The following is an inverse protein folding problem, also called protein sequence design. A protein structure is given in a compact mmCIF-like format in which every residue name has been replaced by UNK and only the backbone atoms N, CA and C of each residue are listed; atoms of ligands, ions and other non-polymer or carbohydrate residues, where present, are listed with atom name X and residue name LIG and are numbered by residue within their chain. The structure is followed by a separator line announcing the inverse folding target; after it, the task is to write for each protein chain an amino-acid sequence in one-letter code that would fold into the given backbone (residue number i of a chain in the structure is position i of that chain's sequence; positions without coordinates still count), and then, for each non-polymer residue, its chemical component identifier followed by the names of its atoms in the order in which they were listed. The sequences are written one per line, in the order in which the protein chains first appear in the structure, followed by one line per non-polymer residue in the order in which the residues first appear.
data_IF_769672215582
#
_entry.id   IF_769672215582
#
_cell.length_a   1.000
_cell.length_b   1.000
_cell.length_c   1.000
_cell.angle_alpha   90.00
_cell.angle_beta   90.00
_cell.angle_gamma   90.00
#
_symmetry.space_group_name_H-M   'P 1'
#
loop_
_entity.id
_entity.type
_entity.pdbx_description
1 polymer ?
#
# COMPACT_ATOMS: atom_id res chain seq x y z
N UNK A 1 -21.53 -32.02 -40.32
CA UNK A 1 -21.38 -32.09 -38.66
C UNK A 1 -20.26 -31.01 -38.33
N UNK A 2 -21.44 -29.96 -37.72
CA UNK A 2 -20.71 -28.58 -37.06
C UNK A 2 -20.03 -29.00 -35.66
N UNK A 3 -18.93 -28.98 -35.43
CA UNK A 3 -18.30 -29.02 -34.03
C UNK A 3 -17.70 -27.76 -33.61
N UNK A 4 -18.90 -26.73 -32.72
CA UNK A 4 -18.64 -26.06 -32.45
C UNK A 4 -17.75 -26.37 -31.34
N UNK A 5 -16.92 -26.38 -30.54
CA UNK A 5 -16.09 -25.84 -29.38
C UNK A 5 -15.13 -24.95 -29.50
N UNK A 6 -15.30 -23.64 -29.34
CA UNK A 6 -15.64 -22.66 -28.08
C UNK A 6 -14.69 -23.06 -27.01
N UNK A 7 -13.39 -22.40 -27.03
CA UNK A 7 -12.58 -22.14 -26.17
C UNK A 7 -11.82 -20.69 -26.06
N UNK A 8 -12.11 -19.51 -26.57
CA UNK A 8 -11.73 -18.76 -26.56
C UNK A 8 -12.96 -17.67 -25.09
N UNK A 9 -12.03 -18.55 -24.19
CA UNK A 9 -12.05 -17.24 -22.85
C UNK A 9 -10.42 -17.30 -22.55
N UNK A 10 -10.50 -16.32 -22.84
CA UNK A 10 -9.40 -15.37 -22.11
C UNK A 10 -8.94 -15.96 -20.86
N UNK A 11 -7.66 -16.73 -20.40
CA UNK A 11 -7.07 -16.47 -19.28
C UNK A 11 -6.71 -15.35 -18.96
N UNK A 12 -7.63 -14.56 -18.32
CA UNK A 12 -7.14 -12.82 -17.87
C UNK A 12 -6.86 -13.38 -16.12
N UNK A 13 -6.25 -14.53 -16.24
CA UNK A 13 -5.37 -14.30 -14.50
C UNK A 13 -5.03 -12.85 -14.63
N UNK A 14 -6.04 -12.00 -14.26
CA UNK A 14 -5.34 -10.44 -13.17
C UNK A 14 -4.77 -11.11 -12.51
N UNK A 15 -3.33 -10.78 -12.82
CA UNK A 15 -2.04 -11.15 -12.00
C UNK A 15 -1.89 -10.13 -11.55
N UNK A 16 -2.25 -10.54 -10.33
CA UNK A 16 -1.44 -9.57 -8.99
C UNK A 16 -0.31 -9.17 -9.53
N UNK A 17 0.07 -7.90 -9.42
CA UNK A 17 1.21 -6.53 -10.03
C UNK A 17 2.09 -7.50 -8.39
N UNK A 18 3.24 -7.62 -8.99
CA UNK A 18 4.28 -8.17 -7.94
C UNK A 18 4.58 -6.91 -6.98
N UNK A 19 4.52 -7.50 -5.18
CA UNK A 19 4.55 -6.27 -4.47
C UNK A 19 5.86 -5.48 -4.81
N UNK A 20 6.99 -5.60 -6.04
CA UNK A 20 7.93 -4.71 -6.24
C UNK A 20 7.28 -3.71 -7.43
N UNK A 21 6.69 -4.12 -8.22
CA UNK A 21 4.96 -3.30 -9.00
C UNK A 21 4.94 -2.03 -8.22
N UNK A 22 4.33 -2.41 -6.93
CA UNK A 22 3.42 -1.29 -6.14
C UNK A 22 4.58 -0.52 -5.16
N UNK A 23 5.56 -0.81 -4.88
CA UNK A 23 6.92 -0.11 -4.01
C UNK A 23 7.37 0.67 -5.38
N UNK A 24 7.71 0.32 -6.34
CA UNK A 24 7.91 1.01 -7.84
C UNK A 24 6.74 2.23 -7.82
N UNK A 25 5.78 2.44 -7.88
CA UNK A 25 4.63 3.33 -8.29
C UNK A 25 4.42 4.18 -7.01
N UNK A 26 4.68 3.55 -5.62
CA UNK A 26 4.87 4.49 -4.71
C UNK A 26 6.11 5.44 -4.62
N UNK A 27 6.94 4.85 -4.94
CA UNK A 27 8.60 5.31 -4.92
C UNK A 27 8.79 6.68 -6.17
N UNK A 28 8.03 6.34 -7.08
CA UNK A 28 7.92 7.27 -8.36
C UNK A 28 6.97 8.39 -7.93
N UNK A 29 6.04 8.57 -7.53
CA UNK A 29 5.19 9.17 -6.87
C UNK A 29 6.08 10.15 -5.49
N UNK A 30 6.32 9.58 -4.57
CA UNK A 30 7.35 9.89 -3.60
C UNK A 30 8.41 10.89 -4.14
N UNK A 31 9.23 10.53 -5.25
CA UNK A 31 10.63 11.23 -6.00
C UNK A 31 9.88 12.21 -6.69
N UNK A 32 8.59 12.04 -7.22
CA UNK A 32 7.88 13.76 -8.15
C UNK A 32 6.98 14.49 -7.25
N UNK A 33 7.22 14.20 -6.10
CA UNK A 33 7.01 15.09 -4.96
C UNK A 33 7.57 15.81 -4.38
N UNK A 34 8.82 15.07 -4.93
CA UNK A 34 10.09 15.66 -3.51
C UNK A 34 10.00 15.13 -2.41
N UNK A 35 9.69 14.49 -2.03
CA UNK A 35 9.01 13.84 -0.41
C UNK A 35 10.39 12.90 -0.25
N UNK A 36 11.05 12.78 1.01
CA UNK A 36 11.95 12.09 1.39
C UNK A 36 11.15 10.55 1.59
N UNK A 37 12.36 9.80 1.77
CA UNK A 37 11.61 8.24 1.53
C UNK A 37 12.38 8.16 3.15
N UNK A 38 11.43 7.90 3.99
CA UNK A 38 12.36 7.65 5.31
C UNK A 38 12.46 6.09 5.64
N UNK A 39 11.02 5.06 4.68
CA UNK A 39 11.61 3.77 5.17
C UNK A 39 10.38 2.97 4.12
N UNK A 40 10.85 1.82 3.73
CA UNK A 40 9.43 0.98 2.73
C UNK A 40 9.28 -0.07 3.68
N UNK A 41 7.90 -0.49 3.44
CA UNK A 41 7.27 -1.61 4.24
C UNK A 41 6.88 -2.45 3.85
N UNK A 42 7.32 -3.72 3.47
CA UNK A 42 6.47 -5.02 3.21
C UNK A 42 5.82 -6.41 4.09
N UNK A 43 4.73 -6.44 4.07
CA UNK A 43 4.19 -7.49 5.32
C UNK A 43 4.25 -8.68 4.38
N UNK A 44 4.87 -9.97 4.80
CA UNK A 44 4.84 -11.00 4.11
C UNK A 44 3.43 -11.12 3.98
N UNK A 45 1.99 -11.58 5.09
CA UNK A 45 1.28 -11.61 5.24
C UNK A 45 0.55 -10.90 5.45
N UNK A 46 -0.08 -10.05 3.98
CA UNK A 46 -1.13 -8.90 3.81
C UNK A 46 -2.41 -9.33 3.99
N UNK A 47 -2.96 -10.30 4.45
CA UNK A 47 -4.27 -10.60 4.51
C UNK A 47 -4.62 -10.80 6.37
N UNK A 48 -2.76 -10.98 7.22
CA UNK A 48 -3.33 -10.99 8.91
C UNK A 48 -3.60 -9.45 9.43
N UNK A 49 -4.34 -9.42 10.59
CA UNK A 49 -5.05 -8.11 10.86
C UNK A 49 -4.07 -7.08 11.41
N UNK A 50 -3.86 -6.16 10.72
CA UNK A 50 -2.79 -4.84 11.26
C UNK A 50 -2.00 -5.45 12.70
N UNK A 51 -3.03 -5.81 13.87
CA UNK A 51 -2.27 -5.80 15.10
C UNK A 51 -1.35 -6.76 14.75
N UNK A 52 -1.06 -7.43 14.13
CA UNK A 52 0.13 -8.74 14.21
C UNK A 52 0.94 -8.17 12.84
N UNK A 53 0.74 -7.05 12.14
CA UNK A 53 1.74 -6.79 11.33
C UNK A 53 3.04 -6.02 11.97
N UNK A 54 4.07 -6.97 11.74
CA UNK A 54 5.40 -6.14 12.34
C UNK A 54 5.72 -5.13 11.53
N UNK A 55 5.41 -4.52 10.39
CA UNK A 55 6.18 -3.42 9.71
C UNK A 55 4.47 -2.43 9.74
N UNK A 56 3.41 -2.84 10.04
CA UNK A 56 2.50 -1.81 11.01
C UNK A 56 2.70 -0.93 12.03
N UNK A 57 3.10 -2.14 13.14
CA UNK A 57 3.80 -1.41 14.23
C UNK A 57 4.79 -0.19 13.74
N UNK A 58 5.92 -0.65 13.29
CA UNK A 58 7.34 -0.02 12.98
C UNK A 58 6.80 1.30 12.47
N UNK A 59 5.80 1.46 11.43
CA UNK A 59 4.90 2.59 10.97
C UNK A 59 4.64 3.20 11.87
N UNK A 60 3.81 2.78 12.97
CA UNK A 60 3.19 3.59 13.71
C UNK A 60 4.29 3.99 15.14
N UNK A 61 5.18 3.25 15.38
CA UNK A 61 6.70 3.69 16.16
C UNK A 61 7.01 5.06 15.50
N UNK A 62 7.47 5.39 14.11
CA UNK A 62 7.76 6.24 13.13
C UNK A 62 6.71 7.32 13.42
N UNK A 63 5.33 7.12 13.56
CA UNK A 63 4.58 8.06 13.60
C UNK A 63 4.60 8.94 15.38
N UNK A 64 4.54 8.04 16.12
CA UNK A 64 4.29 8.55 17.29
C UNK A 64 5.66 9.26 17.60
N UNK A 65 7.09 8.23 17.20
CA UNK A 65 8.14 9.56 17.54
C UNK A 65 8.16 10.93 16.34
N UNK A 66 7.13 11.59 15.44
CA UNK A 66 7.32 12.45 14.37
C UNK A 66 8.52 12.41 13.82
N UNK A 67 8.69 11.18 13.37
CA UNK A 67 10.11 10.55 12.25
C UNK A 67 9.35 10.85 10.60
N UNK A 68 8.21 10.77 10.58
CA UNK A 68 7.33 10.51 9.01
C UNK A 68 6.42 11.81 9.17
N UNK A 69 5.84 12.31 8.48
CA UNK A 69 4.70 13.53 7.68
C UNK A 69 3.73 12.47 6.94
N UNK A 70 3.61 11.95 6.25
CA UNK A 70 2.66 10.85 5.30
C UNK A 70 3.27 9.32 5.23
N UNK A 71 2.24 8.68 4.83
CA UNK A 71 2.01 7.21 4.45
C UNK A 71 1.48 7.36 2.93
N UNK A 72 2.48 6.87 1.86
CA UNK A 72 1.86 6.63 0.80
C UNK A 72 1.91 5.16 0.19
N UNK A 73 0.46 4.53 0.05
CA UNK A 73 0.35 3.31 -0.10
C UNK A 73 -0.14 3.71 -1.35
N UNK A 74 -0.05 2.56 -2.60
CA UNK A 74 -0.20 2.29 -3.55
C UNK A 74 -1.98 2.27 -4.16
N UNK A 75 -2.56 1.22 -3.01
CA UNK A 75 -3.64 1.32 -2.89
C UNK A 75 -4.72 1.14 -1.60
N UNK A 76 -5.83 1.34 -0.85
CA UNK A 76 -6.24 1.68 0.13
C UNK A 76 -6.09 -0.46 0.76
N UNK A 77 -6.14 -1.15 -0.13
CA UNK A 77 -6.50 -2.40 0.16
C UNK A 77 -5.12 -3.25 0.90
N UNK A 78 -4.03 -2.12 -0.06
CA UNK A 78 -2.56 -2.48 0.34
C UNK A 78 -2.25 -2.73 1.98
N UNK A 79 -3.44 -1.68 2.56
CA UNK A 79 -2.90 -1.09 4.15
C UNK A 79 -3.74 -2.21 4.96
N UNK A 80 -5.20 -2.23 4.63
CA UNK A 80 -6.04 -3.38 4.79
C UNK A 80 -6.84 -3.73 4.05
N UNK A 81 -6.58 -4.77 3.89
CA UNK A 81 -8.36 -5.61 3.33
C UNK A 81 -9.77 -5.12 3.58
N UNK A 82 -9.74 -5.57 4.87
CA UNK A 82 -10.74 -4.86 5.69
C UNK A 82 -11.57 -3.53 5.32
N UNK A 83 -12.19 -2.91 5.15
CA UNK A 83 -12.43 -1.60 5.46
C UNK A 83 -12.70 -0.99 6.46
N UNK A 84 -13.30 -1.70 7.90
CA UNK A 84 -13.17 -1.32 8.77
C UNK A 84 -11.64 -0.88 9.70
N UNK A 85 -10.85 -2.54 9.36
CA UNK A 85 -10.03 -1.91 9.82
C UNK A 85 -9.05 -1.32 9.22
N UNK A 86 -9.18 -0.76 8.13
CA UNK A 86 -8.24 0.22 6.97
C UNK A 86 -8.70 1.58 7.52
N UNK A 87 -10.11 1.67 7.94
CA UNK A 87 -10.88 3.79 8.29
C UNK A 87 -9.82 3.59 9.82
N UNK A 88 -10.05 2.52 10.39
CA UNK A 88 -9.11 2.59 11.82
C UNK A 88 -7.68 3.16 11.50
N UNK A 89 -6.97 2.30 10.87
CA UNK A 89 -5.70 2.40 10.27
C UNK A 89 -5.21 4.08 10.26
N UNK A 90 -6.22 4.75 9.14
CA UNK A 90 -6.09 6.00 8.99
C UNK A 90 -5.91 7.16 10.05
N UNK A 91 -7.30 6.87 10.63
CA UNK A 91 -7.40 7.56 11.81
C UNK A 91 -6.64 7.86 12.90
N UNK A 92 -5.98 5.99 13.24
CA UNK A 92 -4.57 6.17 13.68
C UNK A 92 -3.54 7.14 13.77
N UNK A 93 -2.75 7.32 12.37
CA UNK A 93 -2.26 7.96 11.71
C UNK A 93 -2.61 9.26 11.54
N UNK A 94 -3.86 9.42 11.41
CA UNK A 94 -4.39 10.70 11.62
C UNK A 94 -4.45 11.89 13.09
N UNK A 95 -3.95 10.75 14.18
CA UNK A 95 -4.20 11.19 15.46
C UNK A 95 -2.55 11.43 15.90
N UNK A 96 -1.71 11.18 15.05
CA UNK A 96 -0.21 11.60 14.91
C UNK A 96 0.03 12.52 13.91
N UNK A 97 -0.55 13.25 12.95
CA UNK A 97 -0.80 14.02 12.40
C UNK A 97 -0.04 13.75 11.14
N UNK A 98 -0.24 12.38 10.75
CA UNK A 98 0.41 11.55 9.22
C UNK A 98 -0.69 11.35 8.44
N UNK A 99 -0.56 11.91 7.48
CA UNK A 99 -1.28 12.08 6.18
C UNK A 99 -1.35 10.49 5.60
N UNK A 100 -2.19 9.99 5.02
CA UNK A 100 -2.49 8.86 4.02
C UNK A 100 -2.76 9.02 2.69
N UNK A 101 -1.81 9.09 1.57
CA UNK A 101 -1.87 8.96 0.07
C UNK A 101 -2.09 7.68 -0.08
N UNK A 102 -2.78 7.88 -1.17
CA UNK A 102 -3.19 6.70 -2.36
C UNK A 102 -2.78 6.76 -3.86
N UNK A 103 -1.51 6.47 -4.12
CA UNK A 103 -1.43 6.79 -5.58
C UNK A 103 -2.06 6.38 -6.35
N UNK A 104 -3.01 5.29 -6.83
CA UNK A 104 -3.70 4.33 -7.18
C UNK A 104 -3.02 4.59 -9.03
N UNK A 105 -2.62 3.63 -9.20
CA UNK A 105 -1.94 3.10 -10.65
C UNK A 105 -3.14 2.08 -10.76
N UNK A 106 -3.28 2.20 -11.93
CA UNK A 106 -4.44 1.30 -12.51
C UNK A 106 -4.12 -0.21 -12.01
N UNK A 107 -3.35 -0.85 -10.93
CA UNK A 107 -3.08 -2.20 -10.85
C UNK A 107 -2.92 -2.28 -9.47
N UNK A 108 -3.59 -3.74 -8.85
CA UNK A 108 -3.62 -3.54 -7.31
C UNK A 108 -2.94 -5.39 -6.45
N UNK A 109 -1.44 -4.83 -6.18
CA UNK A 109 -0.46 -5.78 -5.59
C UNK A 109 -0.04 -5.06 -4.45
N UNK A 110 0.30 -5.83 -2.94
CA UNK A 110 -0.04 -4.62 -1.74
C UNK A 110 1.32 -4.19 -1.62
N UNK A 111 1.27 -3.30 -1.16
CA UNK A 111 2.34 -2.15 -0.64
C UNK A 111 1.85 -0.66 0.22
N UNK A 112 3.08 -0.23 1.35
CA UNK A 112 2.99 1.12 1.49
C UNK A 112 4.64 2.02 1.95
N UNK A 113 4.59 3.07 1.58
CA UNK A 113 5.74 3.57 2.03
C UNK A 113 5.52 4.97 3.32
N UNK A 114 6.73 5.22 3.91
CA UNK A 114 6.43 6.21 5.18
C UNK A 114 7.51 7.16 4.36
N UNK A 115 6.92 8.79 4.62
CA UNK A 115 7.28 9.86 4.03
C UNK A 115 8.03 11.10 4.95
N UNK A 116 9.16 11.58 4.57
CA UNK A 116 9.65 12.80 6.03
C UNK A 116 9.88 13.83 4.98
N UNK A 117 9.20 15.18 5.46
CA UNK A 117 9.85 16.31 5.05
C UNK A 117 11.19 17.06 4.82
N UNK A 118 11.82 17.40 3.81
CA UNK A 118 13.13 17.61 3.77
C UNK A 118 13.28 19.33 4.61
N UNK A 119 14.58 19.83 4.83
CA UNK A 119 14.33 20.96 5.88
C UNK A 119 13.27 21.41 6.31
#
# INVERSE_FOLDING_TARGET
MDDANGADDAGRTHGAGSAGEALRAAGEFVTAMGWEVVGEFTDPCPRSPLADRLRWRQVLALAGRRRIRGVVSPWPEALATDPDERARAVGRLDDHGVFVQFTRCTDPGRSARAVGQAP
#
